data_IF_114004569980
#
_entry.id   IF_114004569980
#
_cell.length_a   1.000
_cell.length_b   1.000
_cell.length_c   1.000
_cell.angle_alpha   90.00
_cell.angle_beta   90.00
_cell.angle_gamma   90.00
#
_symmetry.space_group_name_H-M   'P 1'
#
loop_
_entity.id
_entity.type
_entity.pdbx_description
1 polymer ?
#
# COMPACT_ATOMS: atom_id res chain seq x y z
N UNK A 1 -1.36 0.71 -10.90
CA UNK A 1 -1.76 0.79 -9.68
C UNK A 1 -0.70 0.46 -8.84
N UNK A 2 0.13 1.42 -7.99
CA UNK A 2 1.34 1.69 -7.68
C UNK A 2 1.23 0.86 -6.60
N UNK A 3 0.43 0.58 -5.92
CA UNK A 3 0.75 -0.67 -4.48
C UNK A 3 0.30 -2.12 -4.40
N UNK A 4 -0.60 -2.80 -5.43
CA UNK A 4 -0.27 -3.94 -6.23
C UNK A 4 0.74 -4.41 -6.69
N UNK A 5 1.51 -3.18 -7.64
CA UNK A 5 2.50 -3.61 -8.49
C UNK A 5 3.80 -3.26 -7.39
N UNK A 6 4.15 -2.56 -6.16
CA UNK A 6 4.69 -2.57 -5.51
C UNK A 6 4.69 -4.04 -4.44
N UNK A 7 3.73 -4.65 -3.98
CA UNK A 7 3.48 -6.14 -3.34
C UNK A 7 3.83 -7.38 -4.28
N UNK A 8 3.70 -7.18 -5.72
CA UNK A 8 4.60 -7.81 -6.75
C UNK A 8 5.69 -7.64 -7.01
N UNK A 9 6.49 -6.48 -6.93
CA UNK A 9 7.55 -5.98 -7.18
C UNK A 9 8.59 -6.43 -6.34
N UNK A 10 8.11 -6.31 -5.10
CA UNK A 10 9.16 -6.46 -4.24
C UNK A 10 8.92 -8.32 -3.08
N UNK A 11 7.90 -9.09 -3.38
CA UNK A 11 7.53 -9.92 -2.96
C UNK A 11 8.13 -11.72 -3.74
N UNK A 12 8.55 -12.30 -3.25
CA UNK A 12 8.73 -14.20 -3.69
C UNK A 12 7.06 -13.81 -4.19
N UNK A 13 6.68 -14.65 -4.72
CA UNK A 13 5.67 -15.14 -5.55
C UNK A 13 5.75 -17.00 -5.97
N UNK A 14 5.08 -17.65 -5.64
CA UNK A 14 5.03 -19.03 -5.61
C UNK A 14 3.81 -19.76 -5.36
N UNK A 15 3.50 -21.10 -5.68
CA UNK A 15 2.65 -21.78 -5.23
C UNK A 15 3.03 -22.21 -3.97
N UNK A 16 4.07 -22.14 -3.16
CA UNK A 16 4.68 -22.18 -1.37
C UNK A 16 4.62 -20.83 -0.78
N UNK A 17 5.05 -19.73 -1.64
CA UNK A 17 4.58 -18.63 -1.45
C UNK A 17 3.66 -17.44 -1.88
N UNK A 18 2.04 -17.54 -1.57
CA UNK A 18 1.22 -17.37 -2.36
C UNK A 18 1.14 -15.50 -1.85
N UNK A 19 1.16 -14.65 -2.34
CA UNK A 19 0.86 -13.34 -2.61
C UNK A 19 -0.72 -13.11 -2.09
N UNK A 20 -0.63 -12.61 -0.74
CA UNK A 20 -2.23 -12.24 -0.04
C UNK A 20 -1.89 -10.47 -0.31
N UNK A 21 -2.84 -9.90 -0.52
CA UNK A 21 -3.61 -8.78 -0.79
C UNK A 21 -4.42 -8.26 -0.22
N UNK A 22 -4.41 -7.62 0.62
CA UNK A 22 -5.98 -7.55 1.95
C UNK A 22 -6.31 -5.85 1.33
N UNK A 23 -7.44 -5.11 1.20
CA UNK A 23 -7.95 -4.03 0.61
C UNK A 23 -9.39 -3.61 1.56
N UNK A 24 -8.98 -3.16 2.53
CA UNK A 24 -10.40 -2.52 3.28
C UNK A 24 -10.59 -1.36 3.40
N UNK A 25 -11.65 -0.90 3.96
CA UNK A 25 -11.69 0.32 4.90
C UNK A 25 -11.76 -0.06 6.29
N UNK A 26 -11.01 1.27 7.24
CA UNK A 26 -11.53 1.52 8.71
C UNK A 26 -12.39 2.29 9.33
N UNK A 27 -12.75 2.59 10.17
CA UNK A 27 -13.44 2.89 11.05
C UNK A 27 -13.31 4.51 10.71
N UNK A 28 -11.99 4.80 10.81
CA UNK A 28 -11.31 6.65 10.70
C UNK A 28 -11.39 6.44 9.21
N UNK A 29 -12.18 6.67 8.22
CA UNK A 29 -12.35 6.57 6.96
C UNK A 29 -11.12 6.70 6.11
N UNK A 30 -10.19 5.55 6.10
CA UNK A 30 -9.44 4.87 5.49
C UNK A 30 -9.29 4.17 4.78
N UNK A 31 -9.03 3.61 3.54
CA UNK A 31 -8.31 3.02 2.73
C UNK A 31 -7.32 2.31 2.61
N UNK A 32 -7.20 0.56 3.43
CA UNK A 32 -5.66 -0.10 3.58
C UNK A 32 -5.60 -0.68 2.44
N UNK A 33 -4.56 -0.59 2.17
CA UNK A 33 -3.51 -2.01 1.10
C UNK A 33 -2.78 -2.85 1.83
N UNK A 34 -2.72 -4.07 2.56
CA UNK A 34 -1.81 -4.17 3.03
C UNK A 34 -0.75 -6.10 2.26
N UNK A 35 0.07 -5.94 2.59
CA UNK A 35 0.68 -7.63 1.89
C UNK A 35 1.49 -8.00 3.06
N UNK A 36 1.56 -9.43 3.29
CA UNK A 36 2.35 -9.78 3.84
C UNK A 36 4.22 -9.54 3.37
N UNK A 37 5.17 -9.85 3.60
CA UNK A 37 6.12 -8.98 3.61
C UNK A 37 7.05 -10.36 3.32
N UNK A 38 7.65 -10.80 1.66
CA UNK A 38 8.37 -12.10 1.43
C UNK A 38 9.11 -11.51 0.68
N UNK A 39 9.94 -10.64 1.01
CA UNK A 39 11.26 -10.04 0.10
C UNK A 39 11.92 -11.11 -0.52
N UNK A 40 11.96 -10.57 -2.40
CA UNK A 40 13.22 -10.78 -2.57
C UNK A 40 14.37 -10.54 -2.77
N UNK A 41 15.18 -12.50 -2.93
CA UNK A 41 16.45 -12.04 -2.23
C UNK A 41 17.54 -10.90 -2.89
N UNK A 42 16.79 -10.77 -3.78
CA UNK A 42 17.50 -9.31 -5.30
C UNK A 42 17.20 -7.99 -4.68
N UNK A 43 18.85 -7.33 -5.01
CA UNK A 43 19.20 -6.14 -4.46
C UNK A 43 18.19 -5.29 -5.62
N UNK A 44 16.72 -5.10 -4.85
CA UNK A 44 16.02 -4.49 -6.01
C UNK A 44 16.51 -2.85 -5.20
N UNK A 45 17.20 -1.84 -5.60
CA UNK A 45 17.32 -0.40 -5.46
C UNK A 45 15.77 -0.09 -5.46
N UNK A 46 15.48 -0.05 -5.13
CA UNK A 46 13.90 0.89 -4.99
C UNK A 46 14.33 2.50 -4.57
N UNK A 47 13.81 3.39 -5.71
CA UNK A 47 14.06 4.13 -5.55
C UNK A 47 13.14 5.26 -4.48
N UNK A 48 12.52 4.58 -4.14
CA UNK A 48 10.65 4.77 -3.44
C UNK A 48 9.99 5.77 -4.26
N UNK A 49 9.90 6.25 -5.65
CA UNK A 49 9.44 6.98 -6.34
C UNK A 49 7.94 6.87 -6.23
N UNK A 50 7.75 5.60 -6.43
CA UNK A 50 6.33 5.24 -6.43
C UNK A 50 5.30 5.27 -5.29
N UNK A 51 5.93 5.36 -4.26
CA UNK A 51 5.41 5.55 -2.75
C UNK A 51 5.39 7.36 -3.01
N UNK A 52 6.79 7.85 -3.10
CA UNK A 52 6.76 9.57 -3.15
C UNK A 52 5.43 9.92 -4.45
N UNK A 53 5.40 9.40 -5.17
CA UNK A 53 4.13 9.93 -6.09
C UNK A 53 3.19 9.79 -5.84
N UNK A 54 2.22 8.57 -5.03
CA UNK A 54 1.21 8.81 -4.31
C UNK A 54 1.13 9.09 -3.26
N UNK A 55 1.90 9.40 -2.20
CA UNK A 55 2.25 10.63 -1.35
C UNK A 55 1.58 12.01 -1.54
N UNK A 56 2.00 12.26 -2.68
CA UNK A 56 2.27 13.64 -3.57
C UNK A 56 1.15 14.04 -4.14
N UNK A 57 0.14 13.15 -4.28
CA UNK A 57 -0.98 12.99 -5.26
C UNK A 57 -2.11 13.57 -3.78
N UNK A 58 -2.09 12.39 -3.20
CA UNK A 58 -2.99 12.51 -2.06
C UNK A 58 -3.01 13.89 -1.07
N UNK A 59 -1.64 13.99 -1.02
CA UNK A 59 -1.66 15.99 -0.56
C UNK A 59 -1.73 16.67 -0.61
N UNK A 60 -1.80 16.95 -2.56
CA UNK A 60 -2.18 17.72 -3.63
C UNK A 60 -4.25 17.70 -3.09
N UNK A 61 -4.21 16.32 -3.66
CA UNK A 61 -5.80 16.02 -3.68
C UNK A 61 -6.98 16.74 -2.35
N UNK A 62 -6.37 16.19 -1.10
CA UNK A 62 -6.62 16.10 0.53
C UNK A 62 -6.27 16.84 1.25
N UNK A 63 -4.80 17.71 1.02
CA UNK A 63 -4.06 18.03 2.02
C UNK A 63 -3.96 17.12 3.34
N UNK A 64 -4.22 15.99 2.96
CA UNK A 64 -3.75 14.73 4.07
C UNK A 64 -2.51 14.03 3.60
N UNK A 65 -1.34 13.50 4.94
CA UNK A 65 -0.69 13.02 4.18
C UNK A 65 -1.42 11.40 4.46
N UNK A 66 -0.32 10.45 3.07
CA UNK A 66 -0.89 8.92 3.66
C UNK A 66 0.24 8.41 4.54
N UNK A 67 -0.19 6.92 5.81
CA UNK A 67 0.41 6.25 6.55
C UNK A 67 1.14 5.44 5.82
N UNK A 68 2.07 5.13 5.83
CA UNK A 68 2.93 3.81 5.22
C UNK A 68 3.20 3.30 6.26
N UNK A 69 3.20 1.70 6.78
CA UNK A 69 3.83 0.78 7.73
C UNK A 69 4.44 -0.43 7.10
N UNK A 70 5.57 -0.14 7.12
CA UNK A 70 6.59 -1.36 6.78
C UNK A 70 7.71 -1.76 8.22
N UNK A 71 6.10 -3.05 8.60
CA UNK A 71 6.78 -3.54 9.93
C UNK A 71 6.42 -4.83 9.91
N UNK A 72 8.10 -5.62 10.46
CA UNK A 72 7.67 -7.08 10.83
C UNK A 72 7.53 -8.21 9.97
N UNK A 73 6.31 -8.15 9.65
CA UNK A 73 5.59 -8.95 8.69
C UNK A 73 4.51 -8.51 7.26
N UNK A 74 4.42 -7.27 7.64
CA UNK A 74 3.47 -6.48 6.73
C UNK A 74 3.77 -5.22 6.42
N UNK A 75 3.63 -4.83 4.94
CA UNK A 75 3.67 -3.36 4.45
C UNK A 75 2.28 -2.96 3.62
N UNK A 76 2.05 -1.88 5.11
CA UNK A 76 0.91 -1.32 5.16
C UNK A 76 0.62 0.54 4.19
N UNK A 77 -0.18 0.38 3.54
CA UNK A 77 -0.57 1.56 3.02
C UNK A 77 -1.82 1.86 3.40
N UNK A 78 -2.31 3.06 4.22
CA UNK A 78 -3.05 3.63 4.82
C UNK A 78 -3.40 5.15 3.61
N UNK A 79 -4.59 4.83 2.92
CA UNK A 79 -4.92 6.45 2.58
C UNK A 79 -6.41 6.89 2.94
N UNK A 80 -6.13 8.45 3.20
CA UNK A 80 -7.69 8.62 3.20
C UNK A 80 -8.43 9.25 2.04
N UNK A 81 -9.69 8.44 2.78
CA UNK A 81 -10.76 8.44 1.35
C UNK A 81 -11.62 10.09 1.15
N UNK A 82 -11.54 9.62 -0.10
CA UNK A 82 -11.77 10.90 -1.19
C UNK A 82 -12.90 11.96 -0.86
N UNK A 83 -14.30 10.89 -0.56
CA UNK A 83 -15.53 10.76 -0.24
C UNK A 83 -16.36 9.76 0.74
N UNK A 84 -16.82 10.14 1.79
CA UNK A 84 -17.70 9.25 2.32
C UNK A 84 -18.33 8.81 1.52
N UNK A 85 -18.74 7.22 0.97
CA UNK A 85 -20.22 6.79 0.09
C UNK A 85 -21.31 7.47 1.24
N UNK A 86 -22.23 8.16 0.35
CA UNK A 86 -23.32 8.63 0.94
C UNK A 86 -23.82 7.30 2.03
N UNK A 87 -24.67 7.72 3.10
CA UNK A 87 -24.97 6.97 3.80
C UNK A 87 -26.89 6.82 2.87
N UNK A 88 -26.57 5.66 2.18
CA UNK A 88 -28.50 5.84 1.81
C UNK A 88 -28.94 5.21 2.60
#
# INVERSE_FOLDING_TARGET
MPLIENAVKHNVISKQYPLRVDIYTTNEDQLVVSNHIQPKNEENNSSGIGLKNLWGRYRMLTGKDIHISDRKEYFKVSLPLLNKPSKV
#
